data_IF_286887039957
#
_entry.id   IF_286887039957
#
_cell.length_a   1.000
_cell.length_b   1.000
_cell.length_c   1.000
_cell.angle_alpha   90.00
_cell.angle_beta   90.00
_cell.angle_gamma   90.00
#
_symmetry.space_group_name_H-M   'P 1'
#
loop_
_entity.id
_entity.type
_entity.pdbx_description
1 polymer ?
#
# COMPACT_ATOMS: atom_id res chain seq x y z
N UNK A 1 7.39 -9.93 11.12
CA UNK A 1 8.22 -9.86 9.89
C UNK A 1 7.86 -8.70 9.14
N UNK A 2 8.76 -7.99 8.84
CA UNK A 2 8.88 -6.44 8.19
C UNK A 2 9.71 -7.29 6.66
N UNK A 3 9.07 -6.34 5.62
CA UNK A 3 9.88 -6.43 3.98
C UNK A 3 10.43 -5.09 3.52
N UNK A 4 11.61 -5.37 3.66
CA UNK A 4 12.20 -3.95 2.94
C UNK A 4 12.30 -3.78 1.31
N UNK A 5 11.89 -2.66 0.98
CA UNK A 5 11.29 -2.56 -0.24
C UNK A 5 11.89 -1.09 -0.97
N UNK A 6 12.08 -0.63 -1.92
CA UNK A 6 12.70 0.35 -2.62
C UNK A 6 11.44 0.80 -3.77
N UNK A 7 11.24 1.70 -3.65
CA UNK A 7 9.97 2.48 -5.03
C UNK A 7 11.08 3.95 -5.69
N UNK A 8 10.63 4.03 -6.78
CA UNK A 8 10.87 5.43 -7.48
C UNK A 8 9.66 6.13 -7.12
N UNK A 9 9.43 7.34 -7.34
CA UNK A 9 8.20 8.41 -7.49
C UNK A 9 8.93 9.54 -8.53
N UNK A 10 7.90 10.59 -9.03
CA UNK A 10 7.79 11.62 -9.29
C UNK A 10 6.91 12.45 -7.88
N UNK A 11 7.63 13.30 -7.73
CA UNK A 11 6.64 14.41 -6.53
C UNK A 11 7.62 15.98 -7.53
N UNK A 12 6.67 16.53 -7.89
CA UNK A 12 6.49 17.85 -8.15
C UNK A 12 7.78 18.24 -9.22
N UNK A 13 7.75 17.40 -9.93
CA UNK A 13 8.72 16.97 -10.85
C UNK A 13 9.56 16.80 -11.17
N UNK A 14 10.10 16.63 -9.68
CA UNK A 14 11.34 15.93 -9.15
C UNK A 14 11.41 13.94 -8.80
N UNK A 15 12.41 13.27 -9.10
CA UNK A 15 12.40 11.83 -9.02
C UNK A 15 12.89 12.14 -7.52
N UNK A 16 11.87 10.79 -6.59
CA UNK A 16 12.47 10.63 -5.33
C UNK A 16 12.29 9.66 -5.11
N UNK A 17 13.09 8.61 -4.48
CA UNK A 17 13.38 7.26 -4.22
C UNK A 17 12.91 6.87 -3.10
N UNK A 18 12.23 6.03 -2.56
CA UNK A 18 11.39 6.19 -1.61
C UNK A 18 11.92 4.63 -0.86
N UNK A 19 12.39 4.55 0.35
CA UNK A 19 12.90 3.29 1.12
C UNK A 19 11.48 2.80 2.32
N UNK A 20 11.13 1.65 2.10
CA UNK A 20 10.32 1.83 3.21
C UNK A 20 9.92 -0.16 3.80
N UNK A 21 9.26 0.32 5.09
CA UNK A 21 9.22 -1.54 5.06
C UNK A 21 7.66 -1.50 4.99
N UNK A 22 7.38 -3.00 4.57
CA UNK A 22 5.66 -3.59 4.80
C UNK A 22 5.69 -4.47 5.67
N UNK A 23 4.72 -4.32 6.68
CA UNK A 23 3.86 -5.16 7.50
C UNK A 23 2.94 -6.19 7.36
N UNK A 24 2.96 -7.14 6.83
CA UNK A 24 1.55 -7.65 6.77
C UNK A 24 1.08 -7.44 7.38
N UNK A 25 -0.85 -7.83 7.23
CA UNK A 25 -1.53 -7.47 8.27
C UNK A 25 -1.62 -8.91 9.23
N UNK A 26 -1.79 -10.17 9.35
CA UNK A 26 -1.18 -11.20 10.09
C UNK A 26 -0.07 -10.79 11.21
N UNK A 27 1.08 -10.09 11.14
CA UNK A 27 1.89 -9.69 12.35
C UNK A 27 1.30 -8.71 12.96
N UNK A 28 0.67 -8.59 13.73
CA UNK A 28 -0.19 -7.31 14.64
C UNK A 28 1.10 -6.59 15.54
N UNK A 29 0.97 -5.17 15.68
CA UNK A 29 1.25 -4.41 16.15
C UNK A 29 1.13 -2.87 16.05
N UNK A 30 0.85 -2.66 14.46
CA UNK A 30 1.24 -1.10 13.76
C UNK A 30 -0.05 -1.27 12.92
N UNK A 31 -1.51 -0.68 13.48
CA UNK A 31 -2.26 -0.78 13.03
C UNK A 31 -3.19 0.04 11.79
N UNK A 32 -2.01 0.57 10.82
CA UNK A 32 -2.56 1.45 9.66
C UNK A 32 -2.94 0.86 8.62
N UNK A 33 -4.13 0.38 8.21
CA UNK A 33 -4.83 -0.21 7.25
C UNK A 33 -4.94 -1.72 7.69
N UNK A 34 -5.86 -2.59 8.32
CA UNK A 34 -6.21 -3.65 8.89
C UNK A 34 -6.89 -4.80 7.55
N UNK A 35 -6.78 -4.11 6.28
CA UNK A 35 -6.78 -5.07 5.32
C UNK A 35 -5.54 -5.33 4.24
N UNK A 36 -4.75 -3.87 4.35
CA UNK A 36 -3.29 -4.37 3.46
C UNK A 36 -2.13 -4.43 4.10
N UNK A 37 -2.37 -3.81 5.87
CA UNK A 37 -1.10 -3.93 6.34
C UNK A 37 -0.23 -2.57 6.51
N UNK A 38 0.77 -2.61 7.10
CA UNK A 38 1.14 -1.39 7.50
C UNK A 38 3.02 -0.55 6.62
N UNK A 39 2.89 0.32 6.29
CA UNK A 39 4.02 0.50 5.71
C UNK A 39 4.49 1.70 6.73
N UNK A 40 5.79 1.51 6.77
CA UNK A 40 6.63 2.43 7.75
C UNK A 40 7.58 3.09 6.50
N UNK A 41 7.67 4.42 6.21
CA UNK A 41 8.47 5.22 5.44
C UNK A 41 9.82 4.68 6.63
N UNK A 42 10.85 4.80 5.60
CA UNK A 42 12.46 4.88 6.41
C UNK A 42 12.87 5.82 6.36
N UNK A 43 12.99 6.35 4.71
CA UNK A 43 13.71 6.97 4.24
C UNK A 43 13.40 8.10 2.55
N UNK A 44 13.47 9.25 2.67
CA UNK A 44 12.84 9.67 0.89
C UNK A 44 13.74 10.50 0.42
N UNK A 45 15.10 9.98 -0.11
CA UNK A 45 15.83 10.80 -1.26
C UNK A 45 15.62 11.61 -2.34
N UNK A 46 15.90 12.66 -2.55
CA UNK A 46 15.62 13.60 -3.61
C UNK A 46 16.30 14.39 -4.02
N UNK A 47 17.10 14.09 -5.41
CA UNK A 47 18.50 15.14 -5.59
C UNK A 47 19.47 14.31 -5.17
N UNK A 48 19.78 12.95 -4.27
CA UNK A 48 20.94 12.84 -3.55
C UNK A 48 20.66 13.18 -2.32
N UNK A 49 19.96 13.92 -1.57
CA UNK A 49 19.30 14.54 -0.84
C UNK A 49 18.48 13.74 0.20
N UNK A 50 18.74 13.24 1.57
CA UNK A 50 18.06 12.48 2.26
C UNK A 50 16.89 13.74 2.88
N UNK A 51 15.13 13.44 2.55
CA UNK A 51 14.45 14.32 3.26
C UNK A 51 14.05 13.64 4.54
N UNK A 52 13.52 14.43 5.18
CA UNK A 52 12.18 13.48 6.69
C UNK A 52 11.25 13.34 6.19
N UNK A 53 10.58 12.32 6.23
CA UNK A 53 9.43 12.16 5.49
C UNK A 53 8.17 12.96 5.89
N UNK A 54 8.50 12.89 7.49
CA UNK A 54 7.39 13.88 8.58
C UNK A 54 7.33 15.45 7.67
N UNK A 55 8.91 15.69 7.41
CA UNK A 55 9.05 17.41 7.37
C UNK A 55 8.08 18.03 5.68
N UNK A 56 8.02 16.77 5.13
CA UNK A 56 7.39 16.83 3.82
C UNK A 56 5.96 17.59 3.74
N UNK A 57 5.41 18.28 3.31
CA UNK A 57 4.24 18.70 2.66
C UNK A 57 3.27 17.32 2.68
N UNK A 58 2.20 17.83 3.72
CA UNK A 58 1.20 16.47 3.60
C UNK A 58 0.53 15.96 2.34
N UNK A 59 0.14 16.90 0.85
CA UNK A 59 0.13 15.82 0.09
C UNK A 59 1.21 15.03 -0.75
N UNK A 60 2.51 15.58 -0.47
CA UNK A 60 3.52 14.81 -1.12
C UNK A 60 3.68 13.31 0.32
N UNK A 61 3.41 13.59 1.56
CA UNK A 61 3.37 12.22 1.93
C UNK A 61 2.06 11.60 1.88
N UNK A 62 1.07 11.95 1.16
CA UNK A 62 0.01 11.06 0.95
C UNK A 62 0.44 10.29 -0.82
N UNK A 63 0.94 10.66 -1.16
CA UNK A 63 1.52 10.68 -2.51
C UNK A 63 3.08 9.50 -3.11
N UNK A 64 3.37 9.59 -1.73
CA UNK A 64 4.75 8.57 -0.96
C UNK A 64 4.02 7.59 -0.74
N UNK A 65 3.07 7.77 0.26
CA UNK A 65 2.26 6.29 0.66
C UNK A 65 1.47 5.60 -0.46
N UNK A 66 1.11 6.69 -1.29
CA UNK A 66 0.08 5.77 -2.32
C UNK A 66 0.99 4.92 -3.49
N UNK A 67 2.25 5.70 -3.61
CA UNK A 67 3.19 5.10 -4.41
C UNK A 67 3.77 3.71 -4.13
N UNK A 68 3.97 3.85 -2.22
CA UNK A 68 4.36 2.69 -2.14
C UNK A 68 3.30 1.45 -2.08
N UNK A 69 2.12 1.99 -1.66
CA UNK A 69 0.99 0.87 -2.10
C UNK A 69 1.44 0.39 -3.57
N UNK A 70 0.81 1.40 -4.51
CA UNK A 70 1.25 1.10 -5.87
C UNK A 70 2.03 -0.17 -6.42
N UNK A 71 3.75 0.07 -6.01
CA UNK A 71 4.30 -0.85 -5.85
C UNK A 71 4.42 -2.05 -5.34
N UNK A 72 3.50 -2.14 -4.28
CA UNK A 72 3.74 -3.91 -3.71
C UNK A 72 2.76 -4.24 -4.77
N UNK A 73 1.28 -3.51 -5.16
CA UNK A 73 0.28 -4.38 -6.01
C UNK A 73 1.18 -5.14 -7.29
N UNK A 74 1.97 -3.73 -8.23
CA UNK A 74 2.53 -4.70 -8.85
C UNK A 74 3.63 -5.63 -9.28
N UNK A 75 4.00 -5.59 -7.74
CA UNK A 75 5.24 -6.57 -7.49
C UNK A 75 4.46 -8.15 -7.01
N UNK A 76 2.76 -7.93 -6.89
CA UNK A 76 2.27 -8.85 -6.35
C UNK A 76 2.60 -8.99 -4.69
N UNK A 77 3.23 -8.26 -4.11
CA UNK A 77 3.34 -8.44 -2.70
C UNK A 77 2.25 -8.08 -1.77
N UNK A 78 1.49 -7.42 -2.19
CA UNK A 78 0.36 -7.53 -1.43
C UNK A 78 -0.70 -8.17 -2.48
N UNK A 79 -1.61 -9.05 -1.97
CA UNK A 79 -2.97 -9.50 -2.23
C UNK A 79 -3.76 -8.79 -1.76
N UNK A 80 -4.56 -7.99 -2.14
CA UNK A 80 -5.80 -7.69 -2.01
C UNK A 80 -6.81 -9.21 -1.91
N UNK A 81 -6.73 -9.56 -0.36
CA UNK A 81 -8.50 -10.87 -0.47
C UNK A 81 -9.40 -9.79 -0.51
N UNK A 82 -9.95 -9.72 -1.68
CA UNK A 82 -11.22 -9.36 -1.84
C UNK A 82 -11.99 -10.28 -0.86
N UNK A 83 -12.56 -10.29 0.20
CA UNK A 83 -13.28 -10.85 1.03
C UNK A 83 -14.77 -10.63 0.58
N UNK A 84 -15.11 -11.16 -0.81
CA UNK A 84 -16.58 -10.93 -1.56
C UNK A 84 -17.50 -11.52 -0.35
N UNK A 85 -18.07 -11.20 0.60
CA UNK A 85 -19.27 -11.69 1.31
C UNK A 85 -19.95 -12.78 0.65
N UNK A 86 -19.81 -14.17 0.84
CA UNK A 86 -20.84 -14.82 0.57
C UNK A 86 -22.14 -14.74 0.47
N UNK A 87 -22.54 -13.81 1.23
CA UNK A 87 -24.51 -13.03 1.43
C UNK A 87 -24.18 -12.00 0.08
N UNK A 88 -23.53 -12.14 -0.42
CA UNK A 88 -24.09 -11.79 -2.15
C UNK A 88 -23.80 -12.33 -3.15
N UNK A 89 -24.01 -13.30 -2.82
CA UNK A 89 -23.58 -14.59 -3.87
C UNK A 89 -25.42 -15.19 -3.53
N UNK A 90 -26.46 -14.50 -3.92
CA UNK A 90 -27.35 -14.86 -4.09
C UNK A 90 -27.36 -15.79 -4.91
N UNK A 91 -27.44 -17.40 -5.31
CA UNK A 91 -27.75 -18.37 -6.08
C UNK A 91 -28.60 -18.37 -7.14
N UNK A 92 -29.13 -17.45 -8.23
CA UNK A 92 -29.99 -17.09 -9.18
C UNK A 92 -30.55 -18.72 -8.93
N UNK A 93 -31.53 -18.51 -7.98
CA UNK A 93 -32.52 -20.32 -8.36
C UNK A 93 -33.10 -20.18 -9.27
N UNK A 94 -32.88 -21.38 -10.09
CA UNK A 94 -33.00 -21.64 -11.48
C UNK A 94 -35.13 -21.51 -10.89
N UNK A 95 -35.76 -21.10 -11.86
CA UNK A 95 -37.15 -20.71 -11.71
C UNK A 95 -36.86 -21.99 -13.36
N UNK A 96 -36.86 -23.23 -12.82
CA UNK A 96 -37.73 -24.06 -13.45
C UNK A 96 -39.22 -24.32 -12.39
N UNK A 97 -40.09 -23.93 -13.11
CA UNK A 97 -41.30 -24.60 -13.06
C UNK A 97 -42.60 -24.01 -13.86
N UNK A 98 -42.56 -24.79 -15.10
CA UNK A 98 -44.25 -25.15 -15.44
C UNK A 98 -45.25 -24.01 -16.02
#
# INVERSE_FOLDING_TARGET
MAQYCITSIILNAYEARIHFDYYLPENNAHWQDRYHGSIDILETVVHGSKLLFDELPIIERIHIRRACWNYLETKGLYRITLVIPLSLYSPLTKRSSR
#
